data_IF_049543153635
#
_entry.id   IF_049543153635
#
_cell.length_a   1.000
_cell.length_b   1.000
_cell.length_c   1.000
_cell.angle_alpha   90.00
_cell.angle_beta   90.00
_cell.angle_gamma   90.00
#
_symmetry.space_group_name_H-M   'P 1'
#
loop_
_entity.id
_entity.type
_entity.pdbx_description
1 polymer ?
#
# COMPACT_ATOMS: atom_id res chain seq x y z
N UNK A 1 2.94 -29.33 -16.10
CA UNK A 1 1.17 -29.56 -15.32
C UNK A 1 0.94 -27.81 -15.13
N UNK A 2 -0.36 -27.39 -15.59
CA UNK A 2 -0.69 -26.19 -14.67
C UNK A 2 -1.21 -25.89 -13.62
N UNK A 3 -0.52 -25.38 -12.71
CA UNK A 3 -1.61 -24.72 -11.12
C UNK A 3 -1.84 -23.71 -11.36
N UNK A 4 -3.36 -23.67 -10.87
CA UNK A 4 -3.84 -22.14 -10.33
C UNK A 4 -4.48 -21.85 -9.25
N UNK A 5 -4.23 -20.89 -8.28
CA UNK A 5 -3.99 -20.75 -6.83
C UNK A 5 -5.35 -19.63 -6.95
N UNK A 6 -6.11 -19.44 -6.79
CA UNK A 6 -7.43 -18.37 -6.15
C UNK A 6 -7.33 -18.04 -5.14
N UNK A 7 -7.04 -16.97 -4.84
CA UNK A 7 -6.62 -16.22 -3.11
C UNK A 7 -8.02 -15.44 -2.81
N UNK A 8 -9.10 -15.93 -2.15
CA UNK A 8 -10.34 -15.02 -2.20
C UNK A 8 -10.38 -14.56 -0.25
N UNK A 9 -10.23 -12.88 -0.93
CA UNK A 9 -9.80 -12.11 0.04
C UNK A 9 -11.26 -11.51 0.79
N UNK A 10 -10.88 -11.43 1.79
CA UNK A 10 -12.31 -11.18 3.16
C UNK A 10 -13.19 -12.05 2.99
N UNK A 11 -13.19 -13.66 2.95
CA UNK A 11 -14.16 -14.54 2.56
C UNK A 11 -14.55 -14.87 4.46
N UNK A 12 -13.18 -14.94 5.03
CA UNK A 12 -13.61 -15.40 6.34
C UNK A 12 -13.75 -14.40 7.46
N UNK A 13 -15.05 -14.41 8.05
CA UNK A 13 -15.38 -13.23 8.93
C UNK A 13 -15.72 -14.64 10.03
N UNK A 14 -15.88 -13.83 11.40
CA UNK A 14 -16.67 -14.06 12.09
C UNK A 14 -18.56 -14.43 11.84
N UNK A 15 -19.04 -14.99 12.84
CA UNK A 15 -20.55 -14.83 12.89
C UNK A 15 -21.28 -13.85 13.01
N UNK A 16 -22.19 -12.92 11.93
CA UNK A 16 -23.15 -11.98 11.75
C UNK A 16 -24.41 -11.99 12.37
N UNK A 17 -24.55 -11.36 12.94
CA UNK A 17 -25.97 -11.47 13.91
C UNK A 17 -27.38 -11.12 12.78
N UNK A 18 -26.86 -10.05 11.66
CA UNK A 18 -27.92 -9.68 10.46
C UNK A 18 -27.66 -11.02 9.07
N UNK A 19 -26.44 -11.81 9.64
CA UNK A 19 -26.83 -13.13 8.76
C UNK A 19 -27.17 -14.06 9.47
N UNK A 20 -27.79 -14.11 10.23
CA UNK A 20 -28.47 -15.17 11.15
C UNK A 20 -27.35 -16.15 11.93
N UNK A 21 -26.31 -15.03 12.77
CA UNK A 21 -25.00 -15.90 13.24
C UNK A 21 -24.91 -17.22 12.62
N UNK A 22 -24.64 -16.94 11.23
CA UNK A 22 -23.90 -17.51 10.13
C UNK A 22 -22.61 -16.27 9.84
N UNK A 23 -21.51 -17.12 9.45
CA UNK A 23 -20.27 -16.70 8.58
C UNK A 23 -20.72 -16.22 7.44
N UNK A 24 -20.27 -15.39 6.93
CA UNK A 24 -20.44 -14.98 5.50
C UNK A 24 -20.47 -15.98 4.36
N UNK A 25 -19.33 -17.00 4.55
CA UNK A 25 -19.63 -18.31 3.65
C UNK A 25 -20.76 -18.84 3.74
N UNK A 26 -21.22 -19.43 5.05
CA UNK A 26 -22.14 -20.03 5.31
C UNK A 26 -23.35 -19.71 5.08
N UNK A 27 -23.56 -18.33 5.23
CA UNK A 27 -24.65 -17.75 4.44
C UNK A 27 -24.68 -17.85 2.64
N UNK A 28 -23.75 -17.52 2.13
CA UNK A 28 -23.75 -17.54 0.81
C UNK A 28 -23.95 -18.85 0.26
N UNK A 29 -23.32 -20.05 1.22
CA UNK A 29 -23.29 -21.18 0.47
C UNK A 29 -22.97 -21.65 -0.78
N UNK A 30 -21.50 -21.27 -0.76
CA UNK A 30 -21.27 -21.49 -2.47
C UNK A 30 -21.11 -22.82 -3.19
N UNK A 31 -21.80 -23.36 -3.69
CA UNK A 31 -22.10 -24.83 -4.37
C UNK A 31 -20.67 -25.16 -4.76
N UNK A 32 -19.97 -24.10 -5.70
CA UNK A 32 -18.66 -24.85 -6.71
C UNK A 32 -17.60 -25.01 -5.14
N UNK A 33 -17.59 -23.89 -4.37
CA UNK A 33 -16.41 -24.44 -3.38
C UNK A 33 -16.77 -25.60 -2.53
N UNK A 34 -18.35 -25.98 -2.51
CA UNK A 34 -18.60 -27.01 -0.90
C UNK A 34 -18.40 -28.01 -2.01
N UNK A 35 -18.56 -28.38 -3.93
CA UNK A 35 -18.00 -29.08 -4.39
C UNK A 35 -16.73 -29.42 -4.42
N UNK A 36 -15.78 -28.67 -4.52
CA UNK A 36 -14.48 -28.56 -4.32
C UNK A 36 -13.85 -29.11 -3.08
N UNK A 37 -14.31 -28.67 -2.43
CA UNK A 37 -14.55 -28.82 -0.80
C UNK A 37 -14.40 -30.57 -0.48
N UNK A 38 -15.59 -31.34 -1.29
CA UNK A 38 -15.64 -32.50 -1.31
C UNK A 38 -15.05 -33.63 -1.83
N UNK A 39 -14.41 -33.39 -3.05
CA UNK A 39 -13.50 -33.72 -3.39
C UNK A 39 -11.67 -33.73 -3.42
N UNK A 40 -11.61 -32.65 -2.40
CA UNK A 40 -9.75 -32.14 -2.33
C UNK A 40 -9.92 -32.42 -1.18
N UNK A 41 -8.55 -31.85 -0.89
CA UNK A 41 -7.91 -31.54 0.14
C UNK A 41 -8.24 -30.74 0.71
N UNK A 42 -9.20 -30.67 2.50
CA UNK A 42 -9.00 -29.15 3.11
C UNK A 42 -8.06 -29.65 4.36
N UNK A 43 -8.20 -28.01 4.73
CA UNK A 43 -7.13 -27.89 5.97
C UNK A 43 -7.09 -26.32 6.33
N UNK A 44 -6.44 -25.85 7.26
CA UNK A 44 -6.64 -24.28 7.45
C UNK A 44 -4.64 -24.31 7.86
N UNK A 45 -4.69 -23.26 7.41
CA UNK A 45 -3.27 -22.37 7.10
C UNK A 45 -3.31 -21.41 8.00
N UNK A 46 -2.33 -21.15 8.70
CA UNK A 46 -1.99 -20.04 9.30
C UNK A 46 -0.82 -19.01 8.45
N UNK A 47 -1.40 -17.73 7.64
CA UNK A 47 -0.70 -16.92 6.91
C UNK A 47 -0.09 -15.72 7.26
N UNK A 48 -0.70 -15.65 8.53
CA UNK A 48 -0.07 -14.34 9.01
C UNK A 48 1.33 -14.99 10.26
N UNK A 49 2.70 -14.62 9.50
CA UNK A 49 3.61 -15.16 10.85
C UNK A 49 4.01 -14.17 12.14
N UNK A 50 4.15 -14.51 13.32
CA UNK A 50 3.92 -14.30 14.53
C UNK A 50 4.71 -13.12 14.22
N UNK A 51 4.49 -11.77 14.61
CA UNK A 51 5.01 -10.87 14.70
C UNK A 51 4.67 -9.61 13.75
N UNK A 52 4.38 -10.71 12.27
CA UNK A 52 3.44 -9.12 11.84
C UNK A 52 1.81 -8.86 12.14
N UNK A 53 1.03 -8.27 11.01
CA UNK A 53 0.34 -7.70 11.23
C UNK A 53 -0.32 -8.39 10.24
N UNK A 54 -1.54 -8.74 10.57
CA UNK A 54 -2.20 -9.89 9.66
C UNK A 54 -2.59 -8.18 8.30
N UNK A 55 -2.43 -8.67 7.45
CA UNK A 55 -2.63 -7.66 6.45
C UNK A 55 -2.08 -8.39 4.79
N UNK A 56 -2.60 -8.18 3.65
CA UNK A 56 -2.67 -8.69 2.56
C UNK A 56 -0.83 -9.11 1.92
N UNK A 57 -0.04 -8.12 2.35
CA UNK A 57 1.42 -8.29 2.31
C UNK A 57 1.75 -9.42 3.00
N UNK A 58 1.72 -9.71 3.81
CA UNK A 58 2.85 -11.07 5.11
C UNK A 58 1.95 -12.46 4.65
N UNK A 59 0.57 -12.11 4.29
CA UNK A 59 -0.36 -13.17 3.90
C UNK A 59 0.10 -13.50 2.82
N UNK A 60 -0.20 -13.06 1.62
CA UNK A 60 0.53 -13.37 0.40
C UNK A 60 1.66 -14.16 -0.13
N UNK A 61 2.51 -13.46 0.37
CA UNK A 61 4.08 -13.54 0.91
C UNK A 61 4.04 -14.80 1.36
N UNK A 62 3.78 -15.70 2.61
CA UNK A 62 3.48 -16.51 3.41
C UNK A 62 2.93 -17.37 2.33
N UNK A 63 2.17 -17.56 1.66
CA UNK A 63 1.32 -18.68 0.80
C UNK A 63 2.26 -18.82 -0.17
N UNK A 64 2.80 -17.70 -0.84
CA UNK A 64 3.72 -18.15 -1.98
C UNK A 64 5.01 -18.47 -1.38
N UNK A 65 5.29 -18.96 -0.44
CA UNK A 65 6.42 -19.93 0.46
C UNK A 65 7.63 -18.70 0.60
N UNK A 66 7.01 -17.76 0.65
CA UNK A 66 8.51 -16.63 1.10
C UNK A 66 8.64 -17.01 2.70
N UNK A 67 10.32 -16.71 3.51
CA UNK A 67 10.50 -16.42 4.67
C UNK A 67 10.02 -15.66 5.66
N UNK A 68 9.85 -15.62 6.63
CA UNK A 68 9.18 -14.19 7.51
C UNK A 68 10.62 -13.18 7.34
N UNK A 69 11.59 -13.96 7.78
CA UNK A 69 12.31 -12.72 7.80
C UNK A 69 13.10 -12.23 6.27
N UNK A 70 12.46 -12.61 5.36
CA UNK A 70 12.75 -11.61 4.01
C UNK A 70 11.45 -11.25 3.62
N UNK A 71 10.61 -10.73 4.01
CA UNK A 71 9.16 -10.35 4.05
C UNK A 71 9.15 -8.69 4.44
N UNK A 72 9.27 -7.76 3.12
CA UNK A 72 9.49 -6.77 3.64
C UNK A 72 8.18 -5.73 4.77
N UNK A 73 8.55 -4.83 5.67
CA UNK A 73 7.76 -4.29 6.45
C UNK A 73 6.54 -3.70 5.74
N UNK A 74 6.50 -3.27 4.80
CA UNK A 74 5.75 -2.37 3.85
C UNK A 74 6.11 -2.44 2.58
N UNK A 75 4.78 -2.33 2.02
CA UNK A 75 4.51 -2.63 0.05
C UNK A 75 4.82 -2.02 -0.47
N UNK A 76 5.84 -0.69 -0.23
CA UNK A 76 6.40 0.46 -0.81
C UNK A 76 7.31 0.12 -1.78
N UNK A 77 8.40 -0.70 -1.00
CA UNK A 77 8.96 -1.44 -2.41
C UNK A 77 9.09 -2.26 -3.33
N UNK A 78 7.63 -3.33 -2.96
CA UNK A 78 7.55 -4.37 -3.94
C UNK A 78 6.74 -3.72 -4.76
N UNK A 79 6.23 -2.29 -4.96
CA UNK A 79 5.57 -1.50 -5.68
C UNK A 79 6.40 -0.70 -6.46
N UNK A 80 7.57 -0.32 -6.05
CA UNK A 80 8.61 -0.01 -6.36
C UNK A 80 9.16 -0.68 -8.17
N UNK A 81 9.31 -2.14 -7.06
CA UNK A 81 10.33 -3.55 -8.02
C UNK A 81 8.92 -3.86 -9.39
N UNK A 82 7.60 -3.56 -8.96
CA UNK A 82 6.97 -3.42 -9.94
C UNK A 82 7.24 -2.57 -10.89
N UNK A 83 7.50 -0.81 -10.80
CA UNK A 83 7.53 0.14 -11.12
C UNK A 83 8.77 -0.02 -12.40
N UNK A 84 9.49 -1.09 -11.85
CA UNK A 84 11.43 -1.36 -12.41
C UNK A 84 11.86 0.03 -11.92
N UNK A 85 12.04 0.35 -10.72
CA UNK A 85 12.54 1.52 -10.12
C UNK A 85 14.08 1.01 -9.62
N UNK A 86 14.91 1.24 -9.95
CA UNK A 86 16.36 0.88 -9.22
C UNK A 86 16.11 1.49 -7.92
N UNK A 87 16.11 0.89 -6.17
CA UNK A 87 15.82 1.53 -5.23
C UNK A 87 17.47 1.02 -4.51
N UNK A 88 18.87 2.08 -4.71
CA UNK A 88 19.69 1.67 -3.97
C UNK A 88 20.04 0.87 -2.19
N UNK A 89 20.54 0.61 -2.14
CA UNK A 89 21.02 0.75 -0.57
C UNK A 89 21.12 1.50 0.49
N UNK A 90 21.18 2.99 0.07
CA UNK A 90 21.11 3.90 1.10
C UNK A 90 19.67 4.26 0.86
N UNK A 91 18.89 4.39 0.33
CA UNK A 91 17.62 4.57 -0.17
C UNK A 91 16.42 4.30 0.44
N UNK A 92 15.61 4.62 1.24
CA UNK A 92 13.76 3.61 1.28
C UNK A 92 12.94 4.59 0.43
N UNK A 93 11.89 3.48 0.46
CA UNK A 93 10.44 4.03 -0.34
C UNK A 93 9.37 4.21 0.74
N UNK A 94 8.37 5.03 0.76
CA UNK A 94 7.03 5.27 1.14
C UNK A 94 6.25 5.49 -0.04
N UNK A 95 4.96 4.81 0.37
CA UNK A 95 3.83 5.30 -0.36
C UNK A 95 3.47 6.68 -0.52
N UNK A 96 2.77 7.62 -0.80
CA UNK A 96 2.75 8.70 -1.12
C UNK A 96 1.16 8.96 -1.87
N UNK A 97 0.10 9.27 -1.19
CA UNK A 97 -1.27 9.57 -1.81
C UNK A 97 -1.16 10.80 -2.12
N UNK A 98 -1.97 11.42 -3.09
CA UNK A 98 -3.04 12.41 -2.96
C UNK A 98 -3.99 12.53 -2.95
N UNK A 99 -3.87 13.43 -1.65
CA UNK A 99 -5.39 13.24 -0.61
C UNK A 99 -6.00 14.61 -0.30
N UNK A 100 -7.53 14.76 -0.65
CA UNK A 100 -8.15 15.94 -1.01
C UNK A 100 -8.67 16.53 0.60
N UNK A 101 -8.68 17.77 0.86
CA UNK A 101 -8.64 18.37 2.40
C UNK A 101 -10.02 19.33 2.01
N UNK A 102 -10.37 19.60 3.37
CA UNK A 102 -11.69 20.96 3.96
C UNK A 102 -10.66 21.84 3.87
N UNK A 103 -11.63 22.62 4.21
CA UNK A 103 -10.95 24.14 4.68
C UNK A 103 -10.20 24.40 5.87
N UNK A 104 -10.59 23.40 6.94
CA UNK A 104 -9.59 23.37 8.06
C UNK A 104 -8.76 22.41 7.68
N UNK A 105 -8.11 21.93 6.83
CA UNK A 105 -7.04 20.98 6.55
C UNK A 105 -7.43 19.82 7.18
N UNK A 106 -8.58 18.82 7.24
CA UNK A 106 -9.53 17.55 6.97
C UNK A 106 -8.85 16.71 5.95
N UNK A 107 -8.47 15.42 6.25
CA UNK A 107 -8.37 14.36 4.99
C UNK A 107 -9.67 14.36 4.98
N UNK A 108 -10.24 14.80 3.47
CA UNK A 108 -11.90 14.35 3.34
C UNK A 108 -11.96 13.15 2.19
N UNK A 109 -10.44 12.86 1.41
CA UNK A 109 -10.48 11.63 0.77
C UNK A 109 -9.37 11.32 0.56
N UNK A 110 -8.82 10.14 0.86
CA UNK A 110 -7.46 9.22 0.73
C UNK A 110 -6.91 8.99 -0.63
N UNK A 111 -8.08 9.67 -1.54
CA UNK A 111 -7.78 9.10 -2.92
C UNK A 111 -7.57 10.10 -4.21
N UNK A 112 -7.89 11.36 -3.73
CA UNK A 112 -7.71 12.54 -3.90
C UNK A 112 -9.58 13.44 -4.41
N UNK A 113 -10.22 12.42 -3.91
CA UNK A 113 -11.62 12.88 -3.94
C UNK A 113 -12.00 12.43 -6.01
N UNK A 114 -12.59 12.93 -6.48
CA UNK A 114 -13.37 13.09 -7.75
C UNK A 114 -11.97 13.74 -8.91
N UNK A 115 -10.79 13.32 -8.77
CA UNK A 115 -10.17 13.74 -10.22
C UNK A 115 -10.00 13.23 -11.28
N UNK A 116 -9.69 13.17 -12.43
CA UNK A 116 -9.36 12.41 -13.32
C UNK A 116 -7.81 12.17 -13.71
N UNK A 117 -7.64 11.38 -14.34
CA UNK A 117 -5.99 10.84 -14.94
C UNK A 117 -5.35 12.36 -15.07
N UNK A 118 -5.70 12.68 -16.19
CA UNK A 118 -5.15 14.11 -16.40
C UNK A 118 -4.89 15.37 -15.26
N UNK A 119 -6.24 15.33 -14.39
CA UNK A 119 -5.73 16.42 -13.23
C UNK A 119 -4.70 15.27 -12.03
N UNK A 120 -4.72 14.34 -12.13
CA UNK A 120 -3.43 13.42 -11.46
C UNK A 120 -2.92 13.89 -11.67
N UNK A 121 -2.24 13.57 -13.13
CA UNK A 121 -0.78 13.98 -13.86
C UNK A 121 -0.19 15.14 -13.28
N UNK A 122 -1.10 16.29 -13.84
CA UNK A 122 -0.46 17.34 -13.64
C UNK A 122 0.01 17.86 -12.16
N UNK A 123 -1.02 16.99 -11.03
CA UNK A 123 -1.00 17.35 -9.52
C UNK A 123 0.95 17.15 -9.15
N UNK A 124 1.34 15.50 -9.96
CA UNK A 124 2.25 14.88 -9.83
C UNK A 124 3.39 15.54 -10.36
N UNK A 125 2.97 16.04 -11.76
CA UNK A 125 4.25 16.58 -11.98
C UNK A 125 4.67 18.47 -11.87
N UNK A 126 3.18 18.64 -11.30
CA UNK A 126 3.94 20.02 -10.40
C UNK A 126 4.36 19.63 -9.45
N UNK A 127 4.42 18.87 -8.79
CA UNK A 127 5.03 18.55 -7.61
C UNK A 127 6.71 18.14 -7.59
N UNK A 128 6.67 16.95 -8.57
CA UNK A 128 7.68 17.09 -9.23
C UNK A 128 8.72 17.63 -9.46
N UNK A 129 8.36 18.60 -10.50
CA UNK A 129 8.71 20.04 -10.88
C UNK A 129 9.40 20.96 -9.77
N UNK A 130 9.06 20.80 -8.67
CA UNK A 130 9.25 21.87 -7.61
C UNK A 130 9.67 20.85 -6.40
N UNK A 131 10.07 19.78 -6.52
CA UNK A 131 11.19 18.98 -5.88
C UNK A 131 12.90 19.60 -6.04
N UNK A 132 13.00 20.62 -5.41
CA UNK A 132 14.71 21.21 -5.52
C UNK A 132 15.59 20.33 -4.42
N UNK A 133 15.17 18.91 -4.22
CA UNK A 133 16.59 18.19 -3.49
C UNK A 133 16.33 17.12 -4.02
N UNK A 134 17.68 16.75 -4.10
CA UNK A 134 18.10 15.06 -4.47
C UNK A 134 18.15 14.30 -3.67
N UNK A 135 18.01 14.22 -2.29
CA UNK A 135 17.32 13.39 -1.35
C UNK A 135 16.15 12.73 -0.87
N UNK A 136 15.26 13.16 -2.23
CA UNK A 136 13.90 13.01 -2.20
C UNK A 136 13.60 12.82 -3.50
N UNK A 137 12.81 12.23 -4.01
CA UNK A 137 12.87 11.63 -5.57
C UNK A 137 11.40 11.33 -5.69
N UNK A 138 10.13 11.80 -6.60
CA UNK A 138 8.76 11.29 -6.37
C UNK A 138 8.37 10.65 -7.92
N UNK A 139 8.29 9.35 -7.47
CA UNK A 139 7.47 8.53 -8.52
C UNK A 139 5.77 8.59 -8.90
N UNK A 140 5.25 8.71 -10.28
CA UNK A 140 3.94 8.96 -10.45
C UNK A 140 3.24 6.94 -10.77
N UNK A 141 2.76 6.73 -10.11
CA UNK A 141 1.83 5.56 -10.64
C UNK A 141 0.41 5.41 -11.15
N UNK A 142 -0.02 6.23 -11.38
CA UNK A 142 -1.02 6.92 -11.97
C UNK A 142 -2.11 7.41 -11.02
N UNK A 143 -3.32 7.75 -11.14
CA UNK A 143 -4.40 8.46 -10.21
C UNK A 143 -3.39 8.80 -8.92
N UNK A 144 -4.35 8.59 -7.69
CA UNK A 144 -4.05 9.77 -6.73
C UNK A 144 -2.33 8.02 -5.81
N UNK A 145 -2.14 7.48 -6.55
CA UNK A 145 -0.89 6.51 -6.34
C UNK A 145 0.52 7.41 -6.74
N UNK A 146 1.66 7.35 -6.05
CA UNK A 146 2.72 7.81 -5.70
C UNK A 146 3.58 7.56 -4.87
N UNK A 147 5.31 6.86 -5.17
CA UNK A 147 6.32 6.55 -4.40
C UNK A 147 7.33 8.02 -4.38
N UNK A 148 7.56 7.85 -3.11
CA UNK A 148 8.56 8.92 -2.65
C UNK A 148 10.19 7.91 -2.27
N UNK A 149 10.82 8.22 -3.21
CA UNK A 149 12.26 7.39 -3.10
C UNK A 149 13.20 8.18 -2.25
N UNK A 150 13.54 8.19 -0.89
CA UNK A 150 14.38 9.39 0.36
C UNK A 150 15.82 8.36 0.37
N UNK A 151 16.41 9.47 0.80
CA UNK A 151 18.08 8.89 1.13
C UNK A 151 17.97 8.25 2.65
N UNK A 152 18.22 7.33 3.14
CA UNK A 152 17.83 6.47 4.23
C UNK A 152 18.64 7.40 5.16
N UNK A 153 19.56 8.35 5.45
CA UNK A 153 20.37 9.10 6.22
C UNK A 153 19.22 10.22 6.12
N UNK A 154 18.40 10.88 5.85
CA UNK A 154 17.16 11.61 5.85
C UNK A 154 16.13 10.91 7.00
N UNK A 155 15.69 9.88 6.88
CA UNK A 155 15.05 9.43 7.51
C UNK A 155 15.44 8.36 8.89
N UNK A 156 14.67 9.10 10.14
CA UNK A 156 15.18 8.49 11.28
C UNK A 156 13.90 7.59 12.14
N UNK A 157 13.28 7.83 12.67
CA UNK A 157 11.71 7.06 13.35
C UNK A 157 10.74 7.62 12.25
N UNK A 158 9.75 6.90 12.14
CA UNK A 158 8.39 7.63 11.40
C UNK A 158 7.54 6.40 11.78
N UNK A 159 6.21 7.19 12.40
CA UNK A 159 5.07 6.91 12.63
C UNK A 159 4.38 6.77 11.36
N UNK A 160 3.55 5.98 11.10
CA UNK A 160 2.89 5.61 9.69
C UNK A 160 1.11 6.18 9.96
N UNK A 161 0.88 6.61 9.18
CA UNK A 161 -0.51 6.92 9.31
C UNK A 161 -1.05 6.83 7.73
N UNK A 162 -1.41 5.43 7.55
CA UNK A 162 -2.36 5.41 6.39
C UNK A 162 -3.42 6.17 6.18
N UNK A 163 -3.28 6.67 4.91
CA UNK A 163 -4.56 8.02 4.53
C UNK A 163 -5.89 7.38 4.84
N UNK A 164 -5.88 6.43 4.22
CA UNK A 164 -7.59 5.30 4.18
C UNK A 164 -8.34 5.23 5.69
N UNK A 165 -7.35 4.88 6.43
CA UNK A 165 -7.39 4.77 8.23
C UNK A 165 -7.94 6.06 9.12
N UNK A 166 -7.13 7.37 8.01
CA UNK A 166 -7.26 8.60 8.79
C UNK A 166 -8.04 9.71 8.30
N UNK A 167 -9.21 9.17 7.59
CA UNK A 167 -10.04 10.75 7.12
C UNK A 167 -10.96 11.15 7.96
N UNK A 168 -10.80 12.27 7.68
CA UNK A 168 -11.74 13.31 9.45
C UNK A 168 -10.67 13.85 10.05
N UNK A 169 -9.08 13.10 10.35
CA UNK A 169 -8.26 14.11 10.19
C UNK A 169 -7.36 15.34 10.77
N UNK A 170 -6.97 15.94 10.97
CA UNK A 170 -5.58 17.23 10.07
C UNK A 170 -4.86 16.52 9.63
N UNK A 171 -4.18 17.03 8.39
CA UNK A 171 -2.59 16.51 7.58
C UNK A 171 -1.36 17.07 8.69
N UNK A 172 -1.80 17.70 9.03
CA UNK A 172 -0.36 18.13 10.11
C UNK A 172 -0.63 17.00 11.34
N UNK A 173 -1.24 16.18 11.74
CA UNK A 173 -1.53 15.48 12.43
C UNK A 173 -1.04 13.70 12.04
N UNK A 174 -0.87 13.42 10.90
CA UNK A 174 -0.69 12.88 9.82
C UNK A 174 0.62 12.63 9.24
N UNK A 175 1.52 13.99 9.26
CA UNK A 175 2.68 13.97 8.80
C UNK A 175 3.72 13.29 9.79
N UNK A 176 4.48 12.41 9.20
CA UNK A 176 5.99 11.79 10.03
C UNK A 176 6.00 12.89 11.12
N UNK A 177 7.07 12.49 11.91
CA UNK A 177 7.70 13.88 13.03
C UNK A 177 8.88 13.78 12.08
N UNK A 178 9.39 13.74 10.98
CA UNK A 178 10.40 14.14 9.98
C UNK A 178 10.37 15.48 9.18
N UNK A 179 11.94 16.14 9.38
CA UNK A 179 11.70 17.02 8.91
C UNK A 179 11.53 17.23 7.28
N UNK A 180 12.38 16.14 6.90
CA UNK A 180 12.45 16.46 4.96
C UNK A 180 10.68 15.92 4.34
N UNK A 181 10.13 15.35 5.51
CA UNK A 181 8.86 14.95 5.19
C UNK A 181 7.87 15.99 5.68
N UNK A 182 8.03 17.01 6.27
CA UNK A 182 7.33 17.62 6.54
C UNK A 182 7.17 18.82 5.38
N UNK A 183 8.86 19.01 5.41
CA UNK A 183 8.70 19.97 4.21
C UNK A 183 8.32 19.57 2.84
N UNK A 184 8.19 18.52 3.13
CA UNK A 184 7.39 17.92 1.55
C UNK A 184 6.03 18.19 1.01
N UNK A 185 5.68 17.92 2.56
CA UNK A 185 3.98 17.97 2.52
C UNK A 185 3.85 19.69 2.84
N UNK A 186 4.56 20.03 3.39
CA UNK A 186 4.66 21.62 2.93
C UNK A 186 4.31 22.20 2.01
N UNK A 187 5.34 22.08 1.06
CA UNK A 187 5.68 22.23 -0.47
C UNK A 187 4.59 21.80 -0.71
N UNK A 188 4.22 20.74 -0.70
CA UNK A 188 2.77 20.13 -1.60
C UNK A 188 1.39 21.08 -1.02
N UNK A 189 1.20 21.49 -0.08
CA UNK A 189 0.34 22.33 0.42
C UNK A 189 0.13 23.41 -0.52
N UNK A 190 1.52 23.99 -0.44
CA UNK A 190 1.97 25.53 -0.94
C UNK A 190 1.81 25.69 -2.33
N UNK A 191 2.61 24.67 -3.46
CA UNK A 191 2.16 24.52 -4.82
C UNK A 191 0.91 24.33 -5.20
N UNK A 192 0.08 22.97 -4.70
CA UNK A 192 -1.08 22.83 -5.15
C UNK A 192 -2.28 23.47 -4.79
N UNK A 193 -2.43 24.52 -3.58
CA UNK A 193 -3.46 25.33 -3.11
C UNK A 193 -3.52 26.20 -3.57
N UNK A 194 -3.19 26.63 -4.80
CA UNK A 194 -3.81 27.48 -5.80
C UNK A 194 -4.97 27.50 -6.52
N UNK A 195 -6.18 26.84 -6.14
CA UNK A 195 -6.72 25.97 -6.53
C UNK A 195 -8.30 25.99 -5.58
N UNK A 196 -9.82 25.95 -6.08
CA UNK A 196 -10.71 26.03 -5.22
C UNK A 196 -10.65 24.91 -4.31
N UNK A 197 -10.47 23.64 -4.23
CA UNK A 197 -9.99 22.28 -3.45
C UNK A 197 -8.03 22.37 -2.61
N UNK A 198 -8.39 21.94 -1.60
CA UNK A 198 -7.10 21.83 -1.09
C UNK A 198 -6.56 20.66 -1.59
N UNK A 199 -5.39 20.10 -2.02
CA UNK A 199 -4.80 19.17 -1.54
C UNK A 199 -3.51 19.18 -1.68
N UNK A 200 -3.31 18.04 -1.26
CA UNK A 200 -1.72 17.76 -0.59
C UNK A 200 -1.11 16.37 -0.78
N UNK A 201 0.23 15.61 -1.04
CA UNK A 201 0.62 14.68 -1.25
C UNK A 201 1.50 13.95 0.43
N UNK A 202 0.28 13.06 0.94
CA UNK A 202 0.61 12.54 1.98
C UNK A 202 2.04 11.12 2.15
N UNK A 203 2.85 11.41 2.48
CA UNK A 203 3.60 9.91 2.84
C UNK A 203 3.20 9.30 3.67
N UNK A 204 3.01 7.68 3.24
CA UNK A 204 3.16 6.45 4.49
C UNK A 204 3.66 5.79 3.85
N UNK A 205 3.24 4.14 4.99
CA UNK A 205 3.97 2.74 4.72
C UNK A 205 5.58 2.92 3.95
N UNK A 206 5.90 3.20 5.10
CA UNK A 206 7.58 2.83 4.64
C UNK A 206 8.24 1.74 4.62
N UNK A 207 9.25 1.64 3.67
CA UNK A 207 9.39 0.54 3.37
C UNK A 207 11.36 0.22 2.97
N UNK A 208 11.99 -0.31 3.25
CA UNK A 208 13.30 -0.62 2.61
C UNK A 208 13.62 -1.79 2.00
N UNK A 209 14.81 -1.76 0.90
CA UNK A 209 14.69 -2.65 0.50
C UNK A 209 14.90 -3.80 0.77
N UNK A 210 14.51 -5.17 0.35
CA UNK A 210 14.71 -6.41 0.71
C UNK A 210 15.01 -6.83 -0.26
N UNK A 211 15.81 -8.66 0.01
CA UNK A 211 16.30 -9.16 -0.53
C UNK A 211 15.41 -10.42 -0.53
N UNK A 212 14.18 -10.06 -1.39
CA UNK A 212 13.09 -11.23 -1.85
C UNK A 212 13.84 -12.52 -2.99
N UNK A 213 13.84 -13.37 -2.66
CA UNK A 213 14.04 -14.54 -3.65
C UNK A 213 12.99 -14.86 -4.61
N UNK A 214 13.36 -14.94 -5.88
CA UNK A 214 12.39 -15.37 -7.31
C UNK A 214 11.20 -16.45 -6.88
N UNK A 215 10.15 -16.23 -7.15
CA UNK A 215 9.35 -17.30 -7.41
C UNK A 215 9.65 -18.68 -8.16
N UNK A 216 10.97 -18.58 -9.01
CA UNK A 216 11.07 -19.18 -9.94
C UNK A 216 12.34 -20.01 -8.77
N UNK A 217 13.05 -19.22 -8.49
CA UNK A 217 14.49 -19.35 -7.14
C UNK A 217 14.04 -20.74 -6.06
N UNK A 218 12.29 -20.13 -5.56
CA UNK A 218 11.57 -21.08 -4.42
C UNK A 218 11.04 -22.33 -5.42
N UNK A 219 10.85 -22.28 -6.08
CA UNK A 219 9.67 -23.38 -6.38
C UNK A 219 9.93 -23.66 -7.71
N UNK A 220 11.02 -23.43 -8.83
CA UNK A 220 11.58 -24.01 -10.05
C UNK A 220 10.53 -23.85 -10.88
N UNK A 221 9.68 -22.87 -10.78
CA UNK A 221 8.49 -23.16 -11.97
C UNK A 221 8.25 -21.39 -12.00
N UNK A 222 7.37 -20.92 -13.21
CA UNK A 222 7.24 -19.71 -13.54
C UNK A 222 5.57 -19.34 -12.77
N UNK A 223 5.03 -18.37 -12.56
CA UNK A 223 3.78 -17.94 -12.33
C UNK A 223 3.55 -16.66 -12.94
N UNK A 224 2.21 -16.37 -13.44
CA UNK A 224 1.19 -15.01 -13.43
C UNK A 224 0.50 -15.22 -12.60
N UNK A 225 0.32 -13.46 -12.26
CA UNK A 225 -0.73 -13.13 -12.04
C UNK A 225 -1.85 -12.46 -12.92
N UNK A 226 -3.24 -12.47 -12.53
CA UNK A 226 -4.30 -12.31 -13.15
C UNK A 226 -5.29 -11.04 -12.45
#
# INVERSE_FOLDING_TARGET
MKNIMIIIDGMNDDSIEELFNMTPYEYASPKHMEYMKARGVYGLLKTCPDGFTAESLCCILTLLGQDKGVIPLGRAYLEALAEELDIKDDEVVMRCNLVALDTDGKVISSTGGILNEAQYNKFSTIMSSNLERESIKMHHMGSYKNLLVIKKECITEIADFPPHQNVGKNIQDLVPRNKILQEFVCQSLNVLNKQEHKYAFLPWGLSMKADLPSFYTLHKTKAASV
#
